data_IF_122551922702
#
_entry.id   IF_122551922702
#
_cell.length_a   1.000
_cell.length_b   1.000
_cell.length_c   1.000
_cell.angle_alpha   90.00
_cell.angle_beta   90.00
_cell.angle_gamma   90.00
#
_symmetry.space_group_name_H-M   'P 1'
#
loop_
_entity.id
_entity.type
_entity.pdbx_description
1 polymer ?
#
# COMPACT_ATOMS: atom_id res chain seq x y z
N UNK A 1 -11.31 -1.91 -16.94
CA UNK A 1 -11.64 -2.86 -15.84
C UNK A 1 -10.37 -3.51 -14.97
N UNK A 2 -10.41 -3.52 -13.74
CA UNK A 2 -9.06 -3.20 -12.69
C UNK A 2 -8.57 -5.01 -12.55
N UNK A 3 -7.51 -4.63 -12.96
CA UNK A 3 -6.51 -5.82 -13.19
C UNK A 3 -5.31 -5.55 -11.71
N UNK A 4 -4.68 -6.60 -11.27
CA UNK A 4 -3.66 -6.82 -10.43
C UNK A 4 -2.63 -7.28 -10.87
N UNK A 5 -1.44 -6.88 -9.92
CA UNK A 5 -0.29 -7.57 -10.14
C UNK A 5 0.70 -7.33 -8.97
N UNK A 6 1.67 -8.72 -8.89
CA UNK A 6 2.35 -8.50 -7.55
C UNK A 6 3.34 -9.04 -7.88
N UNK A 7 4.26 -9.24 -8.63
CA UNK A 7 5.38 -9.61 -9.18
C UNK A 7 6.31 -8.10 -9.61
N UNK A 8 7.52 -8.51 -9.10
CA UNK A 8 8.74 -7.21 -9.37
C UNK A 8 8.96 -6.58 -10.79
N UNK A 9 9.24 -5.43 -10.88
CA UNK A 9 9.34 -4.62 -12.03
C UNK A 9 7.82 -4.71 -12.96
N UNK A 10 6.83 -4.89 -12.41
CA UNK A 10 5.49 -5.46 -13.28
C UNK A 10 5.18 -4.34 -13.72
N UNK A 11 5.83 -2.54 -12.61
CA UNK A 11 5.39 -1.06 -13.34
C UNK A 11 6.39 -0.88 -13.50
N UNK A 12 6.55 0.35 -14.62
CA UNK A 12 7.60 1.50 -14.57
C UNK A 12 6.89 3.13 -14.33
N UNK A 13 7.84 3.86 -13.88
CA UNK A 13 7.45 5.15 -13.22
C UNK A 13 6.48 5.89 -14.21
N UNK A 14 6.64 5.64 -15.36
CA UNK A 14 5.77 6.53 -16.39
C UNK A 14 4.25 5.97 -16.23
N UNK A 15 3.92 5.23 -15.75
CA UNK A 15 2.53 4.70 -15.12
C UNK A 15 1.99 5.07 -14.24
N UNK A 16 2.86 5.85 -13.48
CA UNK A 16 2.28 6.55 -11.87
C UNK A 16 1.76 7.68 -12.51
N UNK A 17 1.15 7.89 -11.82
CA UNK A 17 0.44 9.95 -12.16
C UNK A 17 -0.78 10.02 -10.97
N UNK A 18 -0.67 10.91 -10.11
CA UNK A 18 -1.65 11.16 -9.05
C UNK A 18 -1.42 10.94 -7.60
N UNK A 19 -0.33 10.15 -7.21
CA UNK A 19 -0.15 9.49 -6.11
C UNK A 19 0.22 10.26 -5.05
N UNK A 20 0.46 9.54 -3.49
CA UNK A 20 0.72 10.56 -2.48
C UNK A 20 0.06 12.35 -2.15
N UNK A 21 -1.37 11.73 -2.30
CA UNK A 21 -2.50 12.84 -2.00
C UNK A 21 -2.11 13.82 -0.83
N UNK A 22 -2.14 14.53 -1.01
CA UNK A 22 -2.05 15.60 0.82
C UNK A 22 -0.54 15.57 1.38
N UNK A 23 0.04 14.90 0.83
CA UNK A 23 1.77 14.59 1.35
C UNK A 23 2.35 15.90 1.02
N UNK A 24 3.05 16.54 2.09
CA UNK A 24 3.41 17.77 1.67
C UNK A 24 4.61 18.02 0.63
N UNK A 25 5.23 16.66 0.77
CA UNK A 25 6.83 16.40 -0.08
C UNK A 25 6.28 14.96 -0.63
N UNK A 26 5.98 14.83 -1.72
CA UNK A 26 5.69 13.43 -2.05
C UNK A 26 6.76 12.76 -3.01
N UNK A 27 6.88 11.21 -2.77
CA UNK A 27 8.18 10.51 -3.31
C UNK A 27 7.98 10.67 -4.72
N UNK A 28 9.04 10.92 -5.77
CA UNK A 28 8.45 10.72 -6.86
C UNK A 28 8.24 9.00 -7.57
N UNK A 29 7.82 9.09 -8.98
CA UNK A 29 7.19 8.18 -9.60
C UNK A 29 8.79 6.50 -9.03
N UNK A 30 9.56 6.97 -9.51
CA UNK A 30 10.42 6.10 -9.58
C UNK A 30 10.70 5.89 -8.32
N UNK A 31 10.51 6.34 -7.27
CA UNK A 31 11.30 6.60 -5.67
C UNK A 31 9.43 5.12 -4.94
N UNK A 32 8.75 5.86 -5.58
CA UNK A 32 7.25 4.33 -5.23
C UNK A 32 7.40 3.21 -5.91
N UNK A 33 8.06 3.17 -7.32
CA UNK A 33 8.60 2.05 -8.22
C UNK A 33 9.51 1.27 -7.25
N UNK A 34 10.46 1.79 -6.89
CA UNK A 34 11.97 1.33 -6.27
C UNK A 34 11.40 0.95 -4.37
N UNK A 35 10.40 1.22 -3.99
CA UNK A 35 9.80 1.21 -2.55
C UNK A 35 9.10 -0.48 -2.19
N UNK A 36 8.31 -0.63 -3.49
CA UNK A 36 7.24 -1.51 -3.79
C UNK A 36 8.14 -2.93 -4.41
N UNK A 37 8.99 -2.51 -5.49
CA UNK A 37 10.02 -3.29 -5.99
C UNK A 37 10.97 -4.11 -4.69
N UNK A 38 10.92 -3.04 -3.60
CA UNK A 38 12.01 -3.63 -2.62
C UNK A 38 11.29 -4.48 -1.36
N UNK A 39 9.78 -4.28 -1.56
CA UNK A 39 8.93 -4.84 -0.57
C UNK A 39 8.60 -6.14 -0.34
N UNK A 40 8.62 -6.97 0.61
CA UNK A 40 8.43 -8.15 0.99
C UNK A 40 7.30 -8.92 0.02
N UNK A 41 6.33 -8.00 -0.12
CA UNK A 41 5.02 -8.43 -1.17
C UNK A 41 4.28 -6.76 -1.42
N UNK A 42 4.07 -6.72 -2.70
CA UNK A 42 3.28 -5.81 -3.39
C UNK A 42 2.16 -6.50 -4.04
N UNK A 43 0.86 -5.37 -4.54
CA UNK A 43 -0.35 -5.69 -5.05
C UNK A 43 -0.04 -4.15 -5.69
N UNK A 44 -0.35 -4.34 -7.27
CA UNK A 44 -0.31 -3.12 -8.33
C UNK A 44 -2.39 -3.47 -8.28
N UNK A 45 -3.22 -2.31 -8.57
CA UNK A 45 -3.86 -2.35 -9.04
C UNK A 45 -4.22 -1.23 -10.37
N UNK A 46 -4.38 -1.76 -11.10
CA UNK A 46 -4.49 -1.33 -12.76
C UNK A 46 -5.65 -1.07 -13.71
N UNK A 47 -5.92 0.14 -14.31
CA UNK A 47 -6.90 0.38 -15.27
C UNK A 47 -6.58 0.41 -16.83
N UNK A 48 -6.25 -0.86 -17.20
CA UNK A 48 -5.30 -0.35 -18.45
C UNK A 48 -4.07 -0.55 -18.47
N UNK A 49 -3.37 0.00 -18.66
CA UNK A 49 -1.41 0.79 -18.13
C UNK A 49 -1.39 1.81 -17.47
N UNK A 50 -2.44 2.25 -17.02
CA UNK A 50 -2.75 3.21 -15.83
C UNK A 50 -2.93 2.40 -14.54
N UNK A 51 -1.64 2.78 -13.34
CA UNK A 51 -1.65 2.64 -12.33
C UNK A 51 -2.78 3.21 -11.61
N UNK A 52 -3.73 2.59 -10.88
CA UNK A 52 -4.37 3.63 -10.09
C UNK A 52 -4.94 2.93 -8.86
N UNK A 53 -4.15 1.73 -8.07
CA UNK A 53 -3.66 1.98 -6.61
C UNK A 53 -3.22 1.08 -6.38
N UNK A 54 -2.44 1.30 -5.28
CA UNK A 54 -1.10 0.20 -4.31
C UNK A 54 -1.33 -0.20 -3.26
N UNK A 55 -0.57 -1.33 -2.44
CA UNK A 55 -0.24 -1.46 -1.21
C UNK A 55 0.88 -2.54 -1.27
N UNK A 56 1.66 -2.25 -0.32
CA UNK A 56 2.92 -3.30 -0.24
C UNK A 56 2.73 -3.64 1.35
N UNK A 57 3.84 -5.02 1.55
CA UNK A 57 4.15 -5.21 2.81
C UNK A 57 5.74 -5.52 3.36
N UNK A 58 6.03 -5.15 4.43
CA UNK A 58 7.63 -5.30 4.62
C UNK A 58 7.34 -6.37 5.95
N UNK A 59 8.18 -7.63 6.08
CA UNK A 59 8.39 -8.66 6.88
C UNK A 59 10.06 -9.17 7.08
N UNK A 60 9.63 -9.86 7.97
CA UNK A 60 11.37 -10.85 8.42
C UNK A 60 10.89 -12.24 7.62
N UNK A 61 9.67 -12.50 7.09
CA UNK A 61 9.68 -13.28 5.78
C UNK A 61 9.38 -15.03 6.93
N UNK A 62 9.10 -14.46 8.29
CA UNK A 62 8.57 -16.12 9.01
C UNK A 62 7.60 -15.78 10.07
N UNK A 63 7.25 -14.56 10.50
CA UNK A 63 6.20 -14.33 11.59
C UNK A 63 5.71 -13.32 11.17
N UNK A 64 6.33 -12.12 10.95
CA UNK A 64 5.94 -10.72 10.84
C UNK A 64 5.86 -9.80 10.23
N UNK A 65 4.26 -9.01 9.51
CA UNK A 65 4.69 -8.62 8.34
C UNK A 65 3.47 -6.84 8.82
N UNK A 66 4.46 -6.16 8.15
CA UNK A 66 3.74 -4.76 8.56
C UNK A 66 3.15 -4.16 7.23
N UNK A 67 2.12 -3.11 6.88
CA UNK A 67 1.84 -2.72 5.71
C UNK A 67 1.72 -1.23 6.02
N UNK A 68 3.10 -0.98 5.17
CA UNK A 68 3.27 0.57 5.63
C UNK A 68 2.50 1.68 4.57
N UNK A 69 2.06 1.04 3.64
CA UNK A 69 1.40 1.99 2.30
C UNK A 69 0.35 1.25 1.44
N UNK A 70 -0.65 1.68 1.63
CA UNK A 70 -2.15 1.38 0.86
C UNK A 70 -2.44 3.26 0.25
N UNK A 71 -2.91 2.99 -1.19
CA UNK A 71 -3.73 4.20 -1.59
C UNK A 71 -3.90 3.36 -3.05
N UNK A 72 -5.23 4.48 -3.03
CA UNK A 72 -5.93 4.67 -4.46
C UNK A 72 -6.05 6.09 -4.66
N UNK A 73 -6.01 6.14 -6.00
CA UNK A 73 -6.27 7.23 -6.49
C UNK A 73 -7.44 7.93 -6.31
N UNK A 74 -8.16 9.09 -5.61
CA UNK A 74 -9.06 9.79 -5.53
C UNK A 74 -10.36 9.48 -6.56
N UNK A 75 -10.65 9.56 -8.06
CA UNK A 75 -11.56 9.17 -8.54
C UNK A 75 -12.02 7.83 -8.66
N UNK A 76 -10.66 6.60 -7.84
CA UNK A 76 -11.15 5.34 -8.72
C UNK A 76 -11.45 5.20 -6.71
N UNK A 77 -11.40 6.12 -5.53
CA UNK A 77 -11.98 5.00 -4.35
C UNK A 77 -13.28 4.96 -4.40
N UNK A 78 -13.83 4.26 -3.15
CA UNK A 78 -14.97 4.05 -3.02
C UNK A 78 -15.67 2.89 -4.08
N UNK A 79 -14.90 2.04 -5.07
CA UNK A 79 -15.04 1.28 -5.85
C UNK A 79 -14.58 -0.15 -5.41
N UNK A 80 -14.24 -0.39 -4.25
CA UNK A 80 -13.89 -1.84 -3.67
C UNK A 80 -12.29 -2.15 -3.91
N UNK A 81 -11.59 -1.35 -4.77
CA UNK A 81 -10.08 -1.53 -5.12
C UNK A 81 -9.14 -1.26 -3.76
N UNK A 82 -9.49 -0.38 -2.80
CA UNK A 82 -8.49 -0.76 -1.75
C UNK A 82 -8.84 -2.10 -0.81
N UNK A 83 -10.21 -2.54 -0.76
CA UNK A 83 -10.79 -3.45 0.00
C UNK A 83 -9.81 -4.80 -0.73
N UNK A 84 -9.62 -4.97 -2.29
CA UNK A 84 -9.20 -5.74 -2.64
C UNK A 84 -7.74 -6.22 -2.59
N UNK A 85 -7.18 -4.75 -2.81
CA UNK A 85 -6.12 -5.08 -2.55
C UNK A 85 -5.09 -5.32 -1.16
N UNK A 86 -6.02 -4.61 0.08
CA UNK A 86 -6.09 -5.42 1.28
C UNK A 86 -5.94 -7.03 1.47
N UNK A 87 -7.24 -7.65 0.48
CA UNK A 87 -6.81 -8.82 0.71
C UNK A 87 -6.33 -9.72 0.02
N UNK A 88 -5.52 -8.98 -1.05
CA UNK A 88 -4.89 -9.84 -1.87
C UNK A 88 -3.30 -9.60 -0.67
N UNK A 89 -3.20 -8.46 -0.37
CA UNK A 89 -1.84 -8.42 0.60
C UNK A 89 -1.66 -9.73 1.70
N UNK A 90 -3.00 -9.74 2.22
CA UNK A 90 -3.36 -10.37 3.41
C UNK A 90 -3.05 -11.78 2.93
N UNK A 91 -3.70 -12.17 1.93
CA UNK A 91 -3.76 -13.45 1.53
C UNK A 91 -2.21 -13.69 1.15
N UNK A 92 -1.74 -13.44 0.23
CA UNK A 92 0.00 -13.18 -0.18
C UNK A 92 0.82 -13.67 1.27
N UNK A 93 0.56 -13.45 2.80
CA UNK A 93 1.05 -13.25 4.30
C UNK A 93 0.38 -14.44 5.29
N UNK A 94 -0.56 -15.53 4.64
CA UNK A 94 -1.24 -16.81 4.80
C UNK A 94 0.02 -17.28 5.71
N UNK A 95 0.17 -17.63 6.81
CA UNK A 95 0.46 -18.57 7.55
C UNK A 95 1.49 -17.69 8.79
N UNK A 96 1.66 -16.03 8.89
CA UNK A 96 2.48 -15.74 9.14
C UNK A 96 2.02 -15.01 10.94
N UNK A 97 2.52 -14.71 11.91
CA UNK A 97 1.82 -14.80 12.98
C UNK A 97 0.90 -13.42 14.00
N UNK A 98 1.42 -12.17 13.08
CA UNK A 98 0.59 -10.98 12.81
C UNK A 98 0.94 -10.26 11.52
N UNK A 99 0.03 -9.49 11.28
CA UNK A 99 -0.11 -8.20 9.92
C UNK A 99 -0.45 -6.87 11.02
N UNK A 100 0.67 -5.78 10.99
CA UNK A 100 0.61 -4.88 11.44
C UNK A 100 0.40 -3.69 10.47
N UNK A 101 -0.54 -2.46 10.85
CA UNK A 101 -0.88 -1.17 10.22
C UNK A 101 -1.25 -0.18 11.01
N UNK A 102 -0.35 1.32 10.59
CA UNK A 102 -1.25 2.34 11.31
C UNK A 102 -1.65 2.92 10.34
N UNK A 103 -3.03 3.35 10.83
CA UNK A 103 -3.79 4.49 10.42
C UNK A 103 -4.59 5.26 10.82
N UNK A 104 -5.30 6.54 10.38
CA UNK A 104 -5.87 7.81 11.15
C UNK A 104 -7.15 6.93 11.57
N UNK A 105 -7.74 7.86 12.30
CA UNK A 105 -9.03 7.21 13.53
C UNK A 105 -9.94 7.13 12.23
N UNK A 106 -10.54 7.98 11.64
CA UNK A 106 -11.91 7.65 10.55
C UNK A 106 -11.68 6.63 9.43
N UNK A 107 -10.03 5.39 9.65
CA UNK A 107 -9.96 4.48 8.97
C UNK A 107 -10.44 2.59 9.76
N UNK A 108 -10.60 3.04 10.72
CA UNK A 108 -10.49 2.33 11.81
C UNK A 108 -11.70 1.18 11.08
N UNK A 109 -13.17 1.69 11.24
CA UNK A 109 -14.00 1.20 10.74
C UNK A 109 -13.58 0.40 9.46
N UNK A 110 -13.23 0.79 8.77
CA UNK A 110 -12.58 0.23 7.20
C UNK A 110 -11.35 -0.76 7.69
N UNK A 111 -10.59 -1.24 7.78
CA UNK A 111 -9.84 -2.52 8.32
C UNK A 111 -10.48 -3.29 9.70
N UNK A 112 -11.22 -2.66 10.06
CA UNK A 112 -11.87 -3.87 11.32
C UNK A 112 -12.78 -4.45 10.46
N UNK A 113 -13.78 -3.84 9.19
CA UNK A 113 -14.04 -5.10 8.32
C UNK A 113 -13.36 -6.02 6.74
N UNK A 114 -12.33 -5.77 7.17
CA UNK A 114 -11.22 -6.48 6.72
C UNK A 114 -10.44 -7.92 7.76
N UNK A 115 -10.56 -7.54 9.29
CA UNK A 115 -10.50 -8.68 10.19
C UNK A 115 -9.20 -8.14 10.83
N UNK A 116 -9.29 -6.80 10.70
CA UNK A 116 -8.32 -5.87 11.29
C UNK A 116 -8.79 -5.45 12.93
N UNK A 117 -8.08 -5.72 14.22
CA UNK A 117 -8.62 -5.03 15.42
C UNK A 117 -7.40 -4.11 16.01
N UNK A 118 -8.38 -3.01 16.78
CA UNK A 118 -7.26 -2.01 17.05
C UNK A 118 -6.89 -2.42 17.72
N UNK A 119 -5.33 -1.51 17.81
CA UNK A 119 -4.00 -1.75 18.51
C UNK A 119 -3.58 0.12 18.39
N UNK A 120 -2.57 0.13 19.28
CA UNK A 120 -1.48 1.41 19.50
C UNK A 120 -0.70 1.32 18.59
N UNK A 121 -0.33 2.51 18.11
CA UNK A 121 1.11 2.59 17.13
C UNK A 121 1.60 4.14 17.47
N UNK A 122 3.29 3.55 17.50
CA UNK A 122 3.89 4.42 18.07
C UNK A 122 4.88 4.83 16.33
N UNK A 123 5.15 5.99 16.15
CA UNK A 123 5.73 6.39 14.95
C UNK A 123 6.27 7.75 14.73
N UNK A 124 7.93 7.42 14.13
CA UNK A 124 8.48 8.59 14.32
C UNK A 124 9.00 8.40 12.65
N UNK A 125 9.04 10.13 12.43
CA UNK A 125 8.52 10.35 10.69
C UNK A 125 9.58 11.57 10.59
N UNK A 126 11.11 11.15 9.36
CA UNK A 126 11.92 12.03 9.37
C UNK A 126 11.59 12.29 8.24
N UNK A 127 10.10 13.86 7.97
CA UNK A 127 9.72 14.47 6.65
C UNK A 127 10.75 15.16 5.85
N UNK A 128 12.25 15.22 6.93
CA UNK A 128 12.54 16.27 6.10
C UNK A 128 12.85 15.30 4.24
N UNK A 129 13.83 14.25 4.41
CA UNK A 129 14.46 13.66 3.85
C UNK A 129 13.86 13.70 2.46
N UNK A 130 12.66 13.81 2.21
CA UNK A 130 11.97 14.15 0.93
C UNK A 130 12.20 15.15 0.12
N UNK A 131 12.61 16.21 0.90
CA UNK A 131 12.85 17.69 0.61
C UNK A 131 14.27 17.77 -0.08
N UNK A 132 14.29 17.46 -1.28
CA UNK A 132 15.67 17.58 -1.81
C UNK A 132 15.78 19.39 -1.58
#
# INVERSE_FOLDING_TARGET
MITYRDEPGAVQAEQLEGFFVGWPTPPSAQQLVDVMDGSFRRVWALDGERVVGYINAISDGVLTAFIPWLEVLPEYQNQGIGQELVRRIVASLEGMYSIDLACDDHLIGYYERLGFFKGTAMVMRNRGVLRG
#
